data_IF_194243744000
#
_entry.id   IF_194243744000
#
_cell.length_a   1.000
_cell.length_b   1.000
_cell.length_c   1.000
_cell.angle_alpha   90.00
_cell.angle_beta   90.00
_cell.angle_gamma   90.00
#
_symmetry.space_group_name_H-M   'P 1'
#
loop_
_entity.id
_entity.type
_entity.pdbx_description
1 polymer ?
#
# COMPACT_ATOMS: atom_id res chain seq x y z
N UNK A 1 -15.86 30.45 -9.48
CA UNK A 1 -16.06 29.90 -8.10
C UNK A 1 -16.34 29.23 -7.32
N UNK A 2 -16.61 27.84 -7.93
CA UNK A 2 -16.30 26.85 -6.84
C UNK A 2 -15.23 26.42 -6.48
N UNK A 3 -13.95 26.52 -6.87
CA UNK A 3 -13.03 26.36 -6.49
C UNK A 3 -12.51 27.29 -4.69
N UNK A 4 -13.10 28.14 -4.86
CA UNK A 4 -12.75 28.62 -3.49
C UNK A 4 -13.54 28.39 -2.33
N UNK A 5 -14.85 28.26 -2.59
CA UNK A 5 -15.93 27.55 -1.57
C UNK A 5 -15.21 26.30 -1.44
N UNK A 6 -15.23 25.25 -1.86
CA UNK A 6 -14.20 24.14 -1.65
C UNK A 6 -13.55 24.21 -1.09
N UNK A 7 -12.29 25.14 -1.16
CA UNK A 7 -11.27 25.21 0.03
C UNK A 7 -11.81 25.91 1.23
N UNK A 8 -12.58 26.66 1.01
CA UNK A 8 -12.86 27.38 2.31
C UNK A 8 -13.79 26.05 3.19
N UNK A 9 -14.37 25.41 2.58
CA UNK A 9 -15.09 24.34 3.35
C UNK A 9 -14.28 23.23 3.91
N UNK A 10 -13.26 23.11 3.11
CA UNK A 10 -12.24 22.30 3.70
C UNK A 10 -11.37 22.82 4.60
N UNK A 11 -10.97 23.87 4.55
CA UNK A 11 -10.50 24.56 5.30
C UNK A 11 -11.29 24.36 6.90
N UNK A 12 -12.43 24.71 6.84
CA UNK A 12 -13.74 24.39 7.80
C UNK A 12 -13.96 23.58 8.66
N UNK A 13 -13.08 22.44 8.02
CA UNK A 13 -13.14 21.04 8.55
C UNK A 13 -12.76 20.57 10.02
N UNK A 14 -13.02 19.92 10.68
CA UNK A 14 -12.49 19.48 11.61
C UNK A 14 -10.91 18.91 11.62
N UNK A 15 -9.95 18.92 12.29
CA UNK A 15 -8.39 18.56 11.95
C UNK A 15 -8.49 16.78 12.34
N UNK A 16 -9.57 16.69 12.73
CA UNK A 16 -9.76 15.04 12.82
C UNK A 16 -10.93 14.45 12.32
N UNK A 17 -11.68 13.99 11.41
CA UNK A 17 -12.48 13.35 10.65
C UNK A 17 -12.15 12.00 10.08
N UNK A 18 -13.30 11.05 10.53
CA UNK A 18 -13.65 9.96 9.90
C UNK A 18 -13.97 10.38 7.64
N UNK A 19 -13.44 9.99 7.59
CA UNK A 19 -14.09 10.01 6.33
C UNK A 19 -15.05 9.05 5.93
N UNK A 20 -16.18 9.38 5.07
CA UNK A 20 -17.43 8.26 4.62
C UNK A 20 -17.23 7.38 3.53
N UNK A 21 -15.95 6.87 3.15
CA UNK A 21 -15.29 6.18 2.15
C UNK A 21 -14.85 5.10 3.02
N UNK A 22 -14.83 4.24 2.50
CA UNK A 22 -14.47 2.79 3.12
C UNK A 22 -13.69 2.15 1.49
N UNK A 23 -12.38 1.37 1.90
CA UNK A 23 -11.82 1.00 0.73
C UNK A 23 -11.99 -0.12 1.25
N UNK A 24 -12.66 -1.54 -0.13
CA UNK A 24 -12.72 -2.57 -0.14
C UNK A 24 -11.74 -3.60 -0.85
N UNK A 25 -10.72 -3.10 -1.32
CA UNK A 25 -9.43 -3.58 -2.12
C UNK A 25 -8.12 -2.55 -1.51
N UNK A 26 -7.71 -1.57 -1.80
CA UNK A 26 -6.58 -0.94 -1.76
C UNK A 26 -6.60 0.83 -1.42
N UNK A 27 -6.01 1.54 -0.82
CA UNK A 27 -5.87 2.57 -0.56
C UNK A 27 -4.04 2.87 -1.24
N UNK A 28 -4.09 3.80 -2.01
CA UNK A 28 -2.73 4.13 -2.43
C UNK A 28 -2.63 5.54 -2.16
N UNK A 29 -1.18 6.26 -1.78
CA UNK A 29 -0.68 7.54 -1.71
C UNK A 29 0.83 7.82 -2.41
N UNK A 30 0.86 9.01 -3.35
CA UNK A 30 1.60 9.29 -3.76
C UNK A 30 1.71 10.43 -4.18
N UNK A 31 2.60 10.95 -4.80
CA UNK A 31 2.56 12.47 -5.60
C UNK A 31 1.62 12.41 -6.53
N UNK A 32 1.17 13.24 -7.52
CA UNK A 32 0.35 12.90 -8.66
C UNK A 32 1.45 13.09 -9.58
N UNK A 33 2.16 13.47 -10.14
CA UNK A 33 3.63 13.37 -11.15
C UNK A 33 4.62 12.27 -10.90
N UNK A 34 4.08 11.34 -11.55
CA UNK A 34 4.94 9.65 -11.53
C UNK A 34 6.44 10.40 -11.00
N UNK A 35 6.92 11.05 -12.01
CA UNK A 35 8.38 11.83 -11.50
C UNK A 35 8.96 12.10 -10.47
N UNK A 36 8.04 12.40 -9.68
CA UNK A 36 8.05 12.93 -8.16
C UNK A 36 7.93 11.63 -7.12
N UNK A 37 9.13 11.40 -6.65
CA UNK A 37 8.92 10.48 -5.25
C UNK A 37 8.09 11.01 -4.15
N UNK A 38 7.41 10.47 -3.09
CA UNK A 38 7.38 11.06 -1.94
C UNK A 38 7.84 10.47 -0.86
N UNK A 39 7.79 11.56 0.21
CA UNK A 39 8.40 11.37 1.42
C UNK A 39 7.03 10.83 2.40
N UNK A 40 7.35 9.71 3.20
CA UNK A 40 5.91 9.00 4.24
C UNK A 40 6.87 8.61 5.20
N UNK A 41 6.06 9.28 6.43
CA UNK A 41 6.10 8.33 7.98
C UNK A 41 4.89 7.88 8.21
N UNK A 42 5.56 6.17 8.24
CA UNK A 42 4.81 5.27 8.55
C UNK A 42 4.98 4.77 9.81
N UNK A 43 3.78 4.30 10.23
CA UNK A 43 3.43 3.42 11.81
C UNK A 43 2.37 2.08 11.32
N UNK A 44 3.13 1.25 11.44
CA UNK A 44 2.02 0.31 12.00
C UNK A 44 1.62 -0.57 13.29
N UNK A 45 0.50 -0.98 13.41
CA UNK A 45 0.59 -1.00 14.56
C UNK A 45 0.82 -0.33 16.19
N UNK A 46 1.47 -0.76 16.99
CA UNK A 46 2.24 -0.49 17.92
C UNK A 46 4.00 -0.09 18.23
N UNK A 47 4.36 -0.53 16.62
CA UNK A 47 5.76 -0.43 16.04
C UNK A 47 6.37 1.02 16.27
N UNK A 48 7.64 0.85 15.94
CA UNK A 48 8.30 2.36 15.55
C UNK A 48 8.36 3.19 14.42
N UNK A 49 7.87 4.54 14.45
CA UNK A 49 8.04 5.12 13.29
C UNK A 49 8.59 5.16 12.59
N UNK A 50 9.13 4.90 11.72
CA UNK A 50 10.28 5.64 10.71
C UNK A 50 9.89 6.12 9.30
N UNK A 51 10.66 7.03 8.33
CA UNK A 51 10.80 7.92 7.42
C UNK A 51 11.09 7.48 6.37
N UNK A 52 10.74 7.46 4.81
CA UNK A 52 10.85 6.73 3.55
C UNK A 52 11.09 7.66 2.78
N UNK A 53 11.60 6.98 1.62
CA UNK A 53 11.27 8.22 0.39
C UNK A 53 10.86 6.84 -0.43
N UNK A 54 9.43 7.18 -1.53
CA UNK A 54 9.41 5.90 -2.30
C UNK A 54 8.68 6.71 -3.35
N UNK A 55 8.00 5.97 -4.58
CA UNK A 55 6.77 6.04 -5.57
C UNK A 55 5.86 6.12 -4.91
N UNK A 56 5.31 5.51 -3.89
CA UNK A 56 4.17 5.54 -3.10
C UNK A 56 3.94 4.44 -1.99
N UNK A 57 2.88 4.23 -1.34
CA UNK A 57 2.81 3.45 -0.49
C UNK A 57 1.27 2.88 -1.16
N UNK A 58 0.79 1.16 -1.06
CA UNK A 58 -0.37 0.91 -0.84
C UNK A 58 -0.93 0.15 -0.10
N UNK A 59 -2.21 0.61 0.82
CA UNK A 59 -2.69 -0.37 1.97
C UNK A 59 -4.04 -1.48 1.30
N UNK A 60 -3.63 -2.68 1.45
CA UNK A 60 -4.42 -3.46 0.74
C UNK A 60 -5.21 -3.97 1.81
N UNK A 61 -6.63 -4.75 1.48
CA UNK A 61 -7.52 -5.34 2.32
C UNK A 61 -6.92 -7.22 1.91
N UNK A 62 -7.70 -8.50 2.55
CA UNK A 62 -7.47 -9.81 1.99
C UNK A 62 -7.86 -9.58 0.99
N UNK A 63 -8.87 -9.15 0.23
CA UNK A 63 -9.63 -9.25 -1.30
C UNK A 63 -8.88 -8.27 -2.66
N UNK A 64 -8.13 -7.06 -1.68
CA UNK A 64 -7.14 -6.43 -2.47
C UNK A 64 -5.71 -7.23 -2.93
N UNK A 65 -5.43 -7.98 -2.22
CA UNK A 65 -4.10 -9.00 -2.55
C UNK A 65 -4.08 -9.66 -3.69
N UNK A 66 -5.23 -9.92 -4.34
CA UNK A 66 -5.63 -10.30 -5.38
C UNK A 66 -5.57 -9.44 -6.49
N UNK A 67 -5.63 -8.18 -6.09
CA UNK A 67 -5.98 -7.12 -7.40
C UNK A 67 -4.71 -6.15 -7.46
N UNK A 68 -4.27 -5.30 -7.46
CA UNK A 68 -3.18 -4.10 -7.96
C UNK A 68 -1.95 -4.34 -6.82
N UNK A 69 -2.30 -4.88 -5.78
CA UNK A 69 -0.89 -5.49 -4.73
C UNK A 69 -0.32 -6.62 -5.48
N UNK A 70 -1.11 -7.48 -6.49
CA UNK A 70 -0.55 -8.78 -6.80
C UNK A 70 0.69 -7.79 -7.88
N UNK A 71 -0.09 -7.24 -8.28
CA UNK A 71 0.58 -6.82 -10.15
C UNK A 71 1.79 -6.17 -9.53
N UNK A 72 2.03 -5.46 -8.41
CA UNK A 72 3.12 -4.62 -7.80
C UNK A 72 4.07 -5.38 -7.32
N UNK A 73 3.99 -6.73 -7.27
CA UNK A 73 4.48 -7.50 -6.64
C UNK A 73 5.25 -8.63 -7.82
N UNK A 74 4.53 -8.62 -8.72
CA UNK A 74 5.01 -9.55 -9.58
C UNK A 74 6.65 -9.61 -10.01
N UNK A 75 6.83 -10.60 -9.96
CA UNK A 75 8.67 -10.84 -10.37
C UNK A 75 8.49 -11.57 -12.05
N UNK A 76 9.41 -11.20 -12.86
CA UNK A 76 9.85 -12.27 -14.38
C UNK A 76 10.46 -13.25 -13.85
N UNK A 77 10.14 -14.11 -14.53
CA UNK A 77 10.52 -15.52 -15.09
C UNK A 77 12.27 -15.54 -15.14
N UNK A 78 13.00 -14.58 -15.51
CA UNK A 78 13.98 -13.96 -16.11
C UNK A 78 14.69 -13.79 -14.78
N UNK A 79 13.73 -12.71 -13.96
CA UNK A 79 14.65 -12.36 -12.88
C UNK A 79 14.50 -13.27 -12.01
N UNK A 80 13.57 -14.62 -11.39
CA UNK A 80 13.86 -15.21 -10.94
C UNK A 80 14.56 -16.66 -10.78
N UNK A 81 15.15 -16.61 -12.38
CA UNK A 81 15.95 -17.33 -13.32
C UNK A 81 17.38 -17.27 -12.54
N UNK A 82 18.03 -15.41 -13.40
CA UNK A 82 19.06 -14.76 -12.47
C UNK A 82 19.00 -14.94 -11.37
N UNK A 83 18.38 -14.85 -10.14
CA UNK A 83 18.44 -14.64 -8.74
C UNK A 83 19.06 -15.76 -8.69
N UNK A 84 18.28 -17.11 -8.96
CA UNK A 84 18.69 -18.57 -8.55
C UNK A 84 19.82 -19.29 -8.89
N UNK A 85 20.05 -18.28 -10.10
CA UNK A 85 21.73 -18.33 -10.55
C UNK A 85 22.73 -18.35 -9.95
N UNK A 86 22.44 -17.05 -9.32
CA UNK A 86 23.74 -16.29 -8.58
C UNK A 86 23.84 -16.70 -7.40
N UNK A 87 22.74 -16.96 -6.63
CA UNK A 87 22.95 -17.54 -5.33
C UNK A 87 23.05 -18.99 -5.06
N UNK A 88 22.78 -19.71 -6.39
CA UNK A 88 23.41 -21.64 -6.39
C UNK A 88 24.24 -22.28 -7.44
N UNK A 89 24.34 -20.94 -8.61
CA UNK A 89 24.95 -21.76 -9.52
C UNK A 89 23.89 -22.47 -10.36
N UNK A 90 23.12 -22.39 -10.05
CA UNK A 90 22.27 -23.53 -10.80
C UNK A 90 21.08 -22.35 -11.85
N UNK A 91 21.21 -22.54 -13.20
CA UNK A 91 19.60 -21.73 -13.46
C UNK A 91 18.66 -22.73 -13.65
N UNK A 92 17.28 -22.52 -13.23
CA UNK A 92 16.47 -22.93 -13.05
C UNK A 92 15.80 -23.17 -14.17
N UNK A 93 14.96 -24.12 -15.04
CA UNK A 93 14.52 -24.34 -15.88
C UNK A 93 12.84 -23.56 -15.69
N UNK A 94 12.31 -23.63 -17.41
CA UNK A 94 10.62 -22.85 -17.64
C UNK A 94 10.18 -23.01 -16.43
N UNK A 95 9.84 -24.77 -16.23
CA UNK A 95 8.69 -24.91 -14.65
C UNK A 95 9.19 -25.00 -13.35
N UNK A 96 10.42 -25.22 -12.96
CA UNK A 96 11.08 -24.56 -12.14
C UNK A 96 10.74 -23.44 -11.72
N UNK A 97 10.75 -22.10 -12.64
CA UNK A 97 10.82 -20.71 -12.33
C UNK A 97 9.31 -20.52 -12.10
N UNK A 98 8.38 -21.17 -12.88
CA UNK A 98 6.85 -21.41 -12.63
C UNK A 98 6.23 -21.54 -11.19
N UNK A 99 6.75 -22.76 -10.91
CA UNK A 99 6.25 -23.52 -9.96
C UNK A 99 7.25 -22.36 -8.78
N UNK A 100 8.04 -21.86 -8.75
CA UNK A 100 8.78 -21.01 -7.84
C UNK A 100 8.17 -19.31 -7.61
N UNK A 101 7.48 -18.83 -8.83
CA UNK A 101 7.14 -17.76 -9.03
C UNK A 101 5.56 -18.10 -8.33
N UNK A 102 4.88 -19.34 -8.47
CA UNK A 102 3.45 -19.20 -7.89
C UNK A 102 3.55 -19.55 -6.43
N UNK A 103 4.75 -20.36 -5.84
CA UNK A 103 4.66 -20.11 -4.39
C UNK A 103 4.78 -18.90 -3.77
N UNK A 104 5.93 -18.08 -4.81
CA UNK A 104 5.85 -16.56 -3.98
C UNK A 104 4.89 -15.97 -3.93
N UNK A 105 4.21 -15.83 -5.25
CA UNK A 105 2.92 -15.32 -5.60
C UNK A 105 1.66 -15.72 -4.39
N UNK A 106 1.60 -16.85 -4.27
CA UNK A 106 0.37 -17.79 -3.12
C UNK A 106 0.89 -16.68 -1.44
N UNK A 107 2.10 -16.83 -1.32
CA UNK A 107 2.49 -16.06 -0.18
C UNK A 107 2.08 -15.14 -0.27
N UNK A 108 1.59 -14.53 -1.03
CA UNK A 108 1.53 -12.83 -0.86
C UNK A 108 -0.25 -12.65 -0.46
N UNK A 109 -0.77 -13.31 -1.29
CA UNK A 109 -2.18 -13.49 -0.84
C UNK A 109 -2.56 -13.78 0.51
N UNK A 110 -3.43 -13.22 1.03
CA UNK A 110 -4.39 -13.94 2.26
C UNK A 110 -5.74 -13.12 2.32
N UNK A 111 -6.31 -14.27 3.28
CA UNK A 111 -8.07 -13.97 3.42
C UNK A 111 -8.76 -12.85 3.18
N UNK A 112 -9.77 -12.97 2.59
CA UNK A 112 -10.45 -11.51 2.21
C UNK A 112 -11.25 -11.52 3.12
N UNK A 113 -11.75 -12.72 4.37
CA UNK A 113 -12.51 -12.31 5.36
C UNK A 113 -11.22 -12.21 6.96
N UNK A 114 -9.74 -11.82 6.62
CA UNK A 114 -9.07 -11.45 7.03
C UNK A 114 -9.19 -10.54 7.79
N UNK A 115 -9.24 -10.23 9.52
CA UNK A 115 -9.08 -8.72 10.07
C UNK A 115 -7.97 -8.19 10.05
N UNK A 116 -7.09 -8.68 9.02
CA UNK A 116 -6.06 -7.66 8.93
C UNK A 116 -5.76 -7.05 7.08
N UNK A 117 -4.56 -6.01 7.02
CA UNK A 117 -4.61 -5.68 5.71
C UNK A 117 -3.11 -5.39 5.89
N UNK A 118 -2.67 -5.73 4.35
CA UNK A 118 -0.91 -5.29 4.64
C UNK A 118 -0.52 -4.04 3.35
N UNK A 119 -0.04 -3.05 4.14
CA UNK A 119 1.11 -2.13 3.46
C UNK A 119 2.29 -2.67 2.67
N UNK A 120 2.57 -2.15 1.58
CA UNK A 120 3.90 -2.33 0.88
C UNK A 120 3.96 -0.85 0.31
N UNK A 121 5.16 -0.67 0.76
CA UNK A 121 5.91 0.55 0.36
C UNK A 121 6.52 0.65 -0.90
N UNK A 122 6.24 0.97 -2.31
CA UNK A 122 6.55 0.73 -3.84
C UNK A 122 7.34 1.41 -4.16
N UNK A 123 8.26 0.84 -4.39
CA UNK A 123 10.19 1.33 -4.88
C UNK A 123 10.66 2.20 -3.75
N UNK A 124 10.71 1.43 -2.65
CA UNK A 124 11.28 2.11 -1.20
C UNK A 124 12.83 2.46 -1.89
N UNK A 125 13.07 4.02 -2.03
CA UNK A 125 14.67 4.33 -1.46
C UNK A 125 15.48 3.63 -0.41
N UNK A 126 16.47 2.64 -0.82
CA UNK A 126 17.09 2.70 -0.17
C UNK A 126 18.38 3.29 0.19
N UNK A 127 18.98 4.21 0.78
CA UNK A 127 20.25 4.47 1.30
C UNK A 127 21.50 3.95 1.91
N UNK A 128 22.83 3.85 2.01
CA UNK A 128 23.30 3.66 3.27
C UNK A 128 22.82 4.14 4.13
N UNK A 129 22.35 5.05 4.69
CA UNK A 129 21.84 5.45 5.96
C UNK A 129 20.56 4.78 6.48
N UNK A 130 19.76 3.73 5.66
CA UNK A 130 18.56 3.40 5.75
C UNK A 130 18.58 2.45 6.62
N UNK A 131 18.21 2.21 7.69
CA UNK A 131 18.47 1.15 8.73
C UNK A 131 17.70 -0.25 7.77
N UNK A 132 18.64 -1.39 7.82
CA UNK A 132 18.40 -2.30 7.27
C UNK A 132 17.02 -3.00 7.38
N UNK A 133 16.24 -2.80 9.09
CA UNK A 133 14.93 -3.31 9.32
C UNK A 133 14.13 -2.85 8.78
N UNK A 134 13.57 -2.00 8.16
CA UNK A 134 12.39 -1.40 7.59
C UNK A 134 11.95 -2.31 6.29
N UNK A 135 10.75 -3.17 6.94
CA UNK A 135 10.38 -3.84 5.30
C UNK A 135 9.00 -3.03 4.75
N UNK A 136 9.65 -3.14 3.83
CA UNK A 136 8.85 -2.66 2.36
C UNK A 136 7.00 -3.30 2.39
N UNK A 137 7.26 -4.31 2.91
CA UNK A 137 6.06 -4.83 3.50
C UNK A 137 5.57 -5.47 4.71
N UNK A 138 4.62 -5.36 5.24
CA UNK A 138 4.47 -6.03 6.42
C UNK A 138 2.38 -5.86 6.57
N UNK A 139 2.31 -7.03 7.29
CA UNK A 139 0.74 -7.48 7.57
C UNK A 139 0.35 -6.30 8.84
N UNK A 140 -0.61 -6.13 9.40
CA UNK A 140 -1.25 -5.27 10.00
C UNK A 140 -2.70 -5.08 10.37
N UNK A 141 -2.99 -4.65 11.54
CA UNK A 141 -4.55 -4.17 12.05
C UNK A 141 -4.53 -2.60 11.98
N UNK A 142 -3.74 -1.69 11.95
CA UNK A 142 -3.80 -0.37 11.95
C UNK A 142 -2.66 -0.25 11.04
N UNK A 143 -2.21 1.31 10.20
CA UNK A 143 -1.50 1.75 9.75
C UNK A 143 -1.45 3.05 9.61
N UNK A 144 -0.92 3.98 10.37
CA UNK A 144 -1.05 5.71 10.25
C UNK A 144 -0.02 5.91 9.04
N UNK A 145 -0.02 6.89 8.49
CA UNK A 145 1.15 7.47 7.26
C UNK A 145 0.53 9.00 6.90
N UNK A 146 1.75 9.43 7.70
CA UNK A 146 1.94 11.34 7.43
C UNK A 146 2.56 11.70 6.25
N UNK A 147 1.89 12.24 5.30
CA UNK A 147 2.62 12.81 4.11
C UNK A 147 3.99 14.01 4.51
N UNK A 148 4.57 13.92 3.61
CA UNK A 148 5.90 15.01 3.07
C UNK A 148 5.70 15.86 1.74
N UNK A 149 4.80 15.38 1.44
CA UNK A 149 4.33 15.51 -0.33
C UNK A 149 3.84 17.00 -0.64
N UNK A 150 4.16 17.19 -1.80
CA UNK A 150 3.51 18.93 -1.64
C UNK A 150 2.65 18.84 -3.18
N UNK A 151 1.98 17.67 -4.00
CA UNK A 151 0.88 17.58 -4.50
C UNK A 151 0.83 15.84 -4.49
N UNK A 152 0.30 15.66 -3.52
CA UNK A 152 0.19 14.34 -2.80
C UNK A 152 -0.87 14.21 -2.74
N UNK A 153 -2.24 12.82 -2.99
CA UNK A 153 -2.90 12.33 -3.16
C UNK A 153 -3.46 10.71 -2.27
N UNK A 154 -4.62 11.10 -1.97
CA UNK A 154 -5.08 9.40 -1.71
C UNK A 154 -5.95 8.82 -2.01
N UNK A 155 -5.94 7.83 -2.93
CA UNK A 155 -6.71 6.75 -3.62
C UNK A 155 -7.17 5.80 -3.07
N UNK A 156 -8.39 5.65 -3.38
CA UNK A 156 -9.56 4.89 -2.57
C UNK A 156 -9.81 3.68 -4.20
N UNK A 157 -9.57 2.48 -3.75
CA UNK A 157 -10.47 1.51 -4.83
C UNK A 157 -10.25 2.03 -6.16
N UNK A 158 -9.06 2.32 -6.20
CA UNK A 158 -8.77 3.31 -7.92
C UNK A 158 -10.35 4.53 -7.83
N UNK A 159 -11.26 4.68 -7.23
CA UNK A 159 -12.55 5.60 -7.91
C UNK A 159 -12.52 6.73 -6.99
N UNK A 160 -12.20 7.14 -5.82
CA UNK A 160 -11.79 8.26 -5.25
C UNK A 160 -10.69 8.57 -4.57
N UNK A 161 -10.73 10.25 -5.07
CA UNK A 161 -9.13 10.57 -4.84
C UNK A 161 -9.30 12.07 -3.71
N UNK A 162 -8.36 12.07 -2.85
CA UNK A 162 -8.19 13.13 -2.29
C UNK A 162 -7.41 13.48 -2.12
N UNK A 163 -6.81 14.86 -1.55
CA UNK A 163 -5.94 15.69 -1.45
C UNK A 163 -4.94 15.10 -0.33
N UNK A 164 -3.35 14.75 -0.09
CA UNK A 164 -2.46 14.50 1.01
C UNK A 164 -1.82 15.06 0.85
N UNK A 165 -1.22 16.40 1.10
CA UNK A 165 -0.22 16.87 1.16
C UNK A 165 0.82 17.13 2.44
N UNK A 166 1.31 17.71 2.53
CA UNK A 166 2.68 17.74 3.62
C UNK A 166 1.83 18.23 4.69
N UNK A 167 2.22 17.66 5.77
CA UNK A 167 1.82 17.20 7.22
C UNK A 167 0.33 16.77 7.25
N UNK A 168 -0.87 16.12 6.03
CA UNK A 168 -1.63 15.64 6.38
C UNK A 168 -1.24 14.13 7.00
N UNK A 169 -2.35 13.77 7.76
CA UNK A 169 -1.89 12.19 8.33
C UNK A 169 -3.60 11.55 8.09
N UNK A 170 -3.63 10.36 7.52
CA UNK A 170 -4.56 9.35 8.02
C UNK A 170 -4.35 7.85 8.51
N UNK A 171 -5.16 7.52 9.02
CA UNK A 171 -4.99 6.44 10.05
C UNK A 171 -5.73 5.35 9.05
N UNK A 172 -5.51 4.21 8.95
CA UNK A 172 -6.42 3.24 8.24
C UNK A 172 -6.28 1.81 9.22
N UNK A 173 -7.56 1.30 9.35
CA UNK A 173 -7.81 0.32 10.38
C UNK A 173 -8.87 -0.31 9.83
N UNK A 174 -8.67 -1.52 10.19
CA UNK A 174 -9.65 -3.01 9.54
C UNK A 174 -9.84 -2.87 11.01
N UNK A 175 -11.80 -3.16 11.17
CA UNK A 175 -12.78 -3.14 12.18
C UNK A 175 -13.91 -4.18 11.94
N UNK A 176 -14.24 -5.40 11.97
CA UNK A 176 -15.53 -6.20 12.03
C UNK A 176 -16.82 -5.48 11.84
N UNK A 177 -16.98 -4.30 12.58
CA UNK A 177 -17.83 -3.38 11.89
C UNK A 177 -18.43 -2.71 10.42
N UNK A 178 -17.39 -2.72 9.85
CA UNK A 178 -17.01 -2.27 8.41
C UNK A 178 -16.93 -3.34 7.30
N UNK A 179 -16.99 -4.58 7.89
CA UNK A 179 -16.94 -5.88 7.26
C UNK A 179 -18.30 -5.61 6.25
N UNK A 180 -18.05 -6.52 4.42
CA UNK A 180 -18.88 -6.17 3.86
C UNK A 180 -19.54 -7.55 4.11
N UNK A 181 -20.76 -7.72 4.41
CA UNK A 181 -22.25 -8.42 4.91
C UNK A 181 -22.22 -9.54 3.16
N UNK A 182 -22.35 -10.58 3.06
CA UNK A 182 -23.20 -11.79 2.39
C UNK A 182 -24.41 -11.57 1.77
N UNK A 183 -24.74 -11.65 0.35
CA UNK A 183 -25.74 -11.49 -0.24
C UNK A 183 -26.82 -13.04 -0.05
N UNK A 184 -27.85 -13.37 0.70
CA UNK A 184 -28.11 -14.74 0.73
C UNK A 184 -29.22 -14.51 -0.11
N UNK A 185 -29.22 -14.80 -1.36
CA UNK A 185 -30.88 -15.05 -2.41
C UNK A 185 -31.83 -16.34 -2.20
N UNK A 186 -32.16 -16.67 -1.37
CA UNK A 186 -33.33 -18.44 -1.33
C UNK A 186 -34.10 -18.52 -2.47
#
# INVERSE_FOLDING_TARGET
MRSTQRKIADALQPRWRILPWLALNEVFIAEFFASRPITLTIQADSEETFTTRSSGICVCTGSGSRSWFRTMNLQSTETIQTLATMATGKRLDEKEADELLHKYHSNLLFPADALKMAYMIYEMYRNSNCPKSIPARQMCHKVKVKSRGFDAGIVLDGCVSLPFNDGSTATFEIRPEYSLKNIILL
#
